data_IF_261682722003
#
_entry.id   IF_261682722003
#
_cell.length_a   1.000
_cell.length_b   1.000
_cell.length_c   1.000
_cell.angle_alpha   90.00
_cell.angle_beta   90.00
_cell.angle_gamma   90.00
#
_symmetry.space_group_name_H-M   'P 1'
#
loop_
_entity.id
_entity.type
_entity.pdbx_description
1 polymer ?
#
# COMPACT_ATOMS: atom_id res chain seq x y z
N UNK A 1 17.90 8.96 13.78
CA UNK A 1 16.73 8.79 13.89
C UNK A 1 16.78 6.74 14.35
N UNK A 2 16.06 6.25 15.37
CA UNK A 2 16.13 4.71 15.84
C UNK A 2 15.63 3.76 14.53
N UNK A 3 16.26 2.73 14.56
CA UNK A 3 16.05 1.89 13.63
C UNK A 3 14.14 1.63 13.41
N UNK A 4 13.60 1.31 14.69
CA UNK A 4 12.18 1.32 14.87
C UNK A 4 11.88 2.21 14.12
N UNK A 5 11.71 3.83 14.44
CA UNK A 5 11.42 4.75 13.47
C UNK A 5 11.15 4.58 12.28
N UNK A 6 12.70 4.09 11.87
CA UNK A 6 12.98 3.94 10.25
C UNK A 6 12.11 3.10 9.55
N UNK A 7 12.06 1.69 10.21
CA UNK A 7 11.20 0.81 10.01
C UNK A 7 10.16 1.44 9.82
N UNK A 8 9.14 2.05 10.71
CA UNK A 8 7.52 2.23 10.65
C UNK A 8 7.83 3.26 9.43
N UNK A 9 8.73 4.19 9.25
CA UNK A 9 8.55 5.76 8.16
C UNK A 9 8.13 4.54 7.02
N UNK A 10 9.44 3.93 6.64
CA UNK A 10 9.53 2.94 5.53
C UNK A 10 8.16 2.20 5.05
N UNK A 11 7.77 1.38 6.11
CA UNK A 11 6.83 0.39 5.90
C UNK A 11 5.37 0.98 5.43
N UNK A 12 5.12 2.55 6.14
CA UNK A 12 3.99 3.51 5.88
C UNK A 12 4.17 4.34 4.54
N UNK A 13 5.62 4.12 4.34
CA UNK A 13 5.37 4.98 2.71
C UNK A 13 5.27 4.05 1.99
N UNK A 14 6.05 2.58 2.29
CA UNK A 14 5.65 1.03 1.26
C UNK A 14 4.02 1.18 0.83
N UNK A 15 3.54 1.04 2.24
CA UNK A 15 2.42 0.44 1.94
C UNK A 15 1.18 1.61 1.07
N UNK A 16 1.56 2.54 1.73
CA UNK A 16 0.80 3.85 0.90
C UNK A 16 1.20 3.94 -0.92
N UNK A 17 2.58 4.16 -1.20
CA UNK A 17 2.88 4.07 -2.37
C UNK A 17 3.45 3.70 -3.57
N UNK A 18 3.61 1.91 -2.81
CA UNK A 18 4.32 0.97 -3.86
C UNK A 18 3.19 0.30 -4.58
N UNK A 19 3.10 0.26 -6.08
CA UNK A 19 2.00 -0.51 -6.53
C UNK A 19 2.33 -2.00 -6.73
N UNK A 20 0.82 -2.48 -5.99
CA UNK A 20 1.44 -3.92 -6.10
C UNK A 20 0.05 -4.92 -6.72
N UNK A 21 0.17 -5.42 -7.71
CA UNK A 21 -0.46 -6.12 -8.25
C UNK A 21 -2.05 -6.85 -7.63
N UNK A 22 -3.05 -7.13 -8.28
CA UNK A 22 -3.91 -8.22 -7.63
C UNK A 22 -3.56 -9.36 -8.01
N UNK A 23 -3.20 -10.57 -7.32
CA UNK A 23 -2.99 -11.70 -7.87
C UNK A 23 -4.90 -11.96 -8.50
N UNK A 24 -4.75 -12.61 -9.40
CA UNK A 24 -6.11 -12.51 -10.10
C UNK A 24 -6.52 -12.26 -11.62
N UNK A 25 -7.67 -12.55 -12.52
CA UNK A 25 -7.73 -12.11 -13.40
C UNK A 25 -7.76 -10.58 -14.35
N UNK A 26 -7.76 -9.84 -13.05
CA UNK A 26 -8.04 -8.38 -13.52
C UNK A 26 -6.29 -7.62 -13.43
N UNK A 27 -6.30 -7.06 -14.37
CA UNK A 27 -4.86 -6.13 -14.06
C UNK A 27 -5.10 -4.50 -13.24
N UNK A 28 -5.14 -5.13 -11.65
CA UNK A 28 -5.01 -4.20 -11.23
C UNK A 28 -3.85 -3.90 -10.61
N UNK A 29 -3.27 -2.48 -10.36
CA UNK A 29 -2.04 -2.24 -9.64
C UNK A 29 -2.08 -1.10 -8.50
N UNK A 30 -1.81 -1.61 -7.50
CA UNK A 30 -2.56 -0.30 -6.45
C UNK A 30 -2.01 -1.03 -4.89
N UNK A 31 -1.45 0.37 -4.43
CA UNK A 31 -1.03 0.33 -3.03
C UNK A 31 -1.91 -0.88 -1.92
N UNK A 32 -1.17 -1.29 -1.03
CA UNK A 32 -1.57 -2.21 0.11
C UNK A 32 -2.70 -1.64 0.69
N UNK A 33 -2.72 -0.06 0.94
CA UNK A 33 -3.89 0.38 1.52
C UNK A 33 -5.11 0.70 0.97
N UNK A 34 -5.06 0.41 -0.47
CA UNK A 34 -6.45 0.45 -1.11
C UNK A 34 -6.65 -0.77 -0.96
N UNK A 35 -6.53 -1.78 -0.88
CA UNK A 35 -6.80 -3.22 -0.33
C UNK A 35 -7.45 -3.27 0.95
N UNK A 36 -7.40 -2.47 1.63
CA UNK A 36 -7.35 -2.56 3.20
C UNK A 36 -8.71 -1.68 2.91
N UNK A 37 -8.81 -0.64 2.41
CA UNK A 37 -10.12 0.28 2.24
C UNK A 37 -10.96 -0.26 0.98
N UNK A 38 -10.91 -0.99 0.39
CA UNK A 38 -11.89 -1.66 -0.67
C UNK A 38 -12.32 -3.00 0.72
N UNK A 39 -11.69 -3.50 1.22
CA UNK A 39 -12.08 -4.42 2.46
C UNK A 39 -13.05 -4.26 3.22
N UNK A 40 -12.69 -2.72 3.77
CA UNK A 40 -13.57 -1.63 4.89
C UNK A 40 -14.78 -1.86 3.84
N UNK A 41 -15.00 -0.71 2.61
CA UNK A 41 -15.96 -0.55 2.05
C UNK A 41 -17.18 -1.83 1.78
N UNK A 42 -16.29 -3.01 1.57
CA UNK A 42 -17.19 -3.67 0.99
C UNK A 42 -17.64 -4.54 2.67
N UNK A 43 -17.31 -4.64 3.58
CA UNK A 43 -17.88 -4.94 4.81
C UNK A 43 -18.84 -4.05 5.18
N UNK A 44 -18.82 -3.07 4.73
CA UNK A 44 -19.51 -1.52 5.04
C UNK A 44 -20.85 -2.16 4.68
N UNK A 45 -20.87 -2.53 2.96
CA UNK A 45 -21.83 -2.82 2.49
C UNK A 45 -21.99 -4.61 2.81
N UNK A 46 -21.50 -5.08 2.78
CA UNK A 46 -22.10 -6.50 3.52
C UNK A 46 -22.57 -6.37 4.96
N UNK A 47 -22.53 -5.49 5.59
CA UNK A 47 -23.21 -5.22 7.10
C UNK A 47 -24.75 -4.51 6.69
N UNK A 48 -24.48 -3.88 5.90
CA UNK A 48 -26.42 -3.40 5.68
C UNK A 48 -26.89 -3.99 4.73
N UNK A 49 -26.87 -4.37 3.46
CA UNK A 49 -27.05 -5.14 2.57
C UNK A 49 -27.13 -6.80 2.45
N UNK A 50 -26.69 -7.14 3.64
CA UNK A 50 -26.30 -8.19 3.73
C UNK A 50 -25.05 -8.96 3.04
N UNK A 51 -24.65 -10.05 3.15
CA UNK A 51 -23.35 -10.86 2.60
C UNK A 51 -23.80 -12.19 2.31
N UNK A 52 -24.52 -11.79 0.76
CA UNK A 52 -24.84 -12.88 -0.19
C UNK A 52 -24.80 -12.95 -1.09
N UNK A 53 -24.46 -13.84 -2.13
CA UNK A 53 -24.05 -13.94 -3.56
C UNK A 53 -22.13 -14.00 -3.04
N UNK A 54 -21.95 -12.65 -4.23
CA UNK A 54 -19.97 -12.42 -4.20
C UNK A 54 -19.62 -11.96 -3.33
N UNK A 55 -20.00 -11.39 -2.71
CA UNK A 55 -19.73 -9.91 -1.43
C UNK A 55 -18.63 -10.51 -0.53
N UNK A 56 -18.96 -12.05 0.24
CA UNK A 56 -17.64 -12.67 1.15
C UNK A 56 -16.49 -13.04 0.18
N UNK A 57 -16.56 -12.90 -1.01
CA UNK A 57 -15.42 -13.72 -1.93
C UNK A 57 -14.60 -12.78 -2.31
N UNK A 58 -15.22 -11.39 -2.42
CA UNK A 58 -14.86 -10.04 -2.56
C UNK A 58 -14.18 -9.87 -1.56
N UNK A 59 -14.64 -9.48 -0.05
CA UNK A 59 -14.15 -9.32 0.96
C UNK A 59 -13.02 -10.36 1.35
N UNK A 60 -13.27 -11.56 1.13
CA UNK A 60 -11.91 -12.30 1.41
C UNK A 60 -10.75 -12.25 0.66
N UNK A 61 -10.97 -11.73 -0.72
CA UNK A 61 -9.93 -11.08 -1.94
C UNK A 61 -8.97 -9.78 -0.97
N UNK A 62 -9.52 -9.05 -1.10
CA UNK A 62 -9.33 -7.62 -0.71
C UNK A 62 -8.46 -7.74 0.65
N UNK A 63 -9.38 -8.28 1.55
CA UNK A 63 -8.68 -9.20 3.34
C UNK A 63 -7.13 -9.81 3.12
N UNK A 64 -7.08 -11.03 2.13
CA UNK A 64 -6.02 -11.53 1.88
C UNK A 64 -4.98 -11.02 1.25
N UNK A 65 -5.07 -10.01 0.30
CA UNK A 65 -4.47 -9.39 -0.68
C UNK A 65 -3.74 -7.89 0.63
N UNK A 66 -4.57 -7.62 1.57
CA UNK A 66 -4.33 -6.19 2.25
C UNK A 66 -3.23 -6.92 3.63
N UNK A 67 -3.80 -8.33 3.79
CA UNK A 67 -2.41 -8.46 4.98
C UNK A 67 -1.21 -9.23 4.32
N UNK A 68 -1.24 -9.73 3.47
CA UNK A 68 -0.02 -10.87 2.56
C UNK A 68 0.98 -9.63 2.23
N UNK A 69 0.21 -7.76 1.73
CA UNK A 69 0.68 -6.95 1.45
C UNK A 69 1.83 -6.45 2.47
N UNK A 70 0.79 -6.10 3.43
CA UNK A 70 1.67 -5.68 4.19
C UNK A 70 2.47 -6.31 5.41
N UNK A 71 2.42 -7.30 5.20
CA UNK A 71 3.31 -8.44 6.35
C UNK A 71 4.60 -8.09 4.98
N UNK A 72 4.39 -8.54 3.90
CA UNK A 72 5.39 -8.35 3.18
C UNK A 72 6.93 -6.62 3.18
N UNK A 73 5.53 -5.79 2.77
CA UNK A 73 5.99 -4.47 2.97
C UNK A 73 6.98 -4.09 4.13
N UNK A 74 5.76 -4.91 5.11
CA UNK A 74 6.51 -4.53 6.81
C UNK A 74 8.07 -5.84 6.78
N UNK A 75 8.44 -6.51 6.16
CA UNK A 75 9.80 -7.51 6.27
C UNK A 75 10.78 -6.89 5.40
N UNK A 76 10.11 -5.95 4.33
CA UNK A 76 11.01 -5.58 3.59
C UNK A 76 11.82 -4.06 4.41
N UNK A 77 10.71 -3.73 4.62
CA UNK A 77 11.13 -1.98 5.93
C UNK A 77 11.99 -2.49 6.90
N UNK A 78 11.64 -4.33 7.82
CA UNK A 78 12.27 -4.31 8.80
C UNK A 78 14.03 -4.80 8.15
N UNK A 79 14.05 -5.53 6.91
CA UNK A 79 15.09 -5.72 6.34
C UNK A 79 15.82 -4.31 6.22
N UNK A 80 15.49 -3.08 5.67
CA UNK A 80 15.98 -2.12 4.92
C UNK A 80 16.26 -1.23 6.17
N UNK A 81 15.17 -1.23 7.35
CA UNK A 81 16.43 -0.54 8.63
C UNK A 81 17.62 -1.18 9.24
N UNK A 82 17.55 -2.64 9.32
CA UNK A 82 18.28 -3.50 9.55
C UNK A 82 19.19 -3.11 8.40
N UNK A 83 19.49 -2.99 7.20
CA UNK A 83 20.74 -2.71 6.62
C UNK A 83 21.22 -1.16 6.91
N UNK A 84 20.19 -0.38 7.00
CA UNK A 84 20.76 1.03 7.54
C UNK A 84 21.11 1.26 8.74
N UNK A 85 21.06 0.50 9.74
CA UNK A 85 21.39 0.11 11.14
C UNK A 85 22.97 0.83 11.12
N UNK A 86 23.43 0.12 10.55
CA UNK A 86 25.19 0.11 10.37
C UNK A 86 25.46 1.49 10.03
N UNK A 87 24.92 2.60 9.42
CA UNK A 87 25.35 4.09 8.97
C UNK A 87 24.84 4.79 10.42
N UNK A 88 25.77 5.69 10.24
CA UNK A 88 25.34 7.15 11.23
C UNK A 88 24.23 7.44 11.26
N UNK A 89 23.88 7.98 12.75
CA UNK A 89 22.42 8.81 13.01
C UNK A 89 21.93 9.54 11.54
N UNK A 90 22.48 10.95 11.38
CA UNK A 90 22.23 11.76 10.37
C UNK A 90 22.37 11.20 9.11
N UNK A 91 23.07 10.02 8.46
CA UNK A 91 23.10 9.92 6.93
C UNK A 91 22.14 8.45 6.82
N UNK A 92 21.54 7.75 7.90
CA UNK A 92 20.56 7.29 7.73
C UNK A 92 19.28 7.86 8.05
N UNK A 93 19.01 9.27 8.69
CA UNK A 93 17.90 10.09 8.76
C UNK A 93 17.66 10.51 7.36
N UNK A 94 19.15 11.15 6.77
CA UNK A 94 18.84 11.60 5.34
C UNK A 94 18.16 10.78 4.22
N UNK A 95 18.47 9.88 4.10
CA UNK A 95 18.68 8.45 3.04
C UNK A 95 17.16 8.00 3.25
N UNK A 96 16.69 8.17 4.44
CA UNK A 96 15.09 7.63 4.64
C UNK A 96 14.09 8.56 4.31
N UNK A 97 14.24 9.86 4.80
CA UNK A 97 13.69 10.61 4.80
C UNK A 97 13.13 11.40 2.92
N UNK A 98 15.03 10.85 2.77
CA UNK A 98 14.76 11.66 1.03
C UNK A 98 14.15 10.24 0.08
N UNK A 99 14.06 8.63 -0.09
CA UNK A 99 14.24 8.23 0.16
C UNK A 99 11.85 7.91 -0.29
N UNK A 100 11.67 8.10 1.22
CA UNK A 100 10.50 8.10 1.30
C UNK A 100 9.68 9.42 0.82
N UNK A 101 10.49 10.39 0.73
CA UNK A 101 9.70 12.05 0.39
C UNK A 101 9.70 11.92 -1.57
N UNK A 102 10.70 11.29 -1.71
CA UNK A 102 10.96 10.97 -3.23
C UNK A 102 9.52 9.17 -3.42
N UNK A 103 9.43 8.81 -3.31
CA UNK A 103 8.53 8.21 -3.51
C UNK A 103 7.14 8.26 -3.18
N UNK A 104 6.54 8.95 -2.38
CA UNK A 104 5.42 10.16 -2.19
C UNK A 104 5.23 10.91 -3.34
N UNK A 105 6.97 11.88 -3.65
CA UNK A 105 6.15 12.47 -4.59
C UNK A 105 5.70 11.77 -6.12
N UNK A 106 6.62 10.80 -6.01
CA UNK A 106 6.30 10.38 -7.53
C UNK A 106 4.60 9.60 -7.52
N UNK A 107 4.92 8.90 -5.94
CA UNK A 107 3.15 8.61 -6.29
C UNK A 107 2.14 9.51 -6.77
N UNK A 108 2.42 11.02 -6.23
CA UNK A 108 1.55 12.12 -6.17
C UNK A 108 1.41 12.54 -8.00
N UNK A 109 2.65 12.47 -7.80
CA UNK A 109 2.76 13.22 -9.88
C UNK A 109 2.32 11.93 -10.81
N UNK A 110 2.82 11.26 -10.87
CA UNK A 110 2.43 10.02 -11.94
C UNK A 110 1.19 9.20 -11.86
N UNK A 111 0.94 8.60 -12.78
CA UNK A 111 -0.25 7.85 -12.69
C UNK A 111 0.40 6.94 -12.78
N UNK A 112 1.12 5.98 -11.48
CA UNK A 112 1.52 4.80 -11.36
C UNK A 112 0.16 3.67 -11.19
N UNK A 113 -0.41 3.56 -10.94
CA UNK A 113 -1.71 3.05 -10.27
C UNK A 113 -3.09 2.18 -11.54
N UNK A 114 -2.84 0.86 -11.69
CA UNK A 114 -4.15 1.06 -12.68
C UNK A 114 -5.20 0.34 -12.04
N UNK A 115 -6.33 0.47 -12.25
CA UNK A 115 -7.65 0.31 -11.55
C UNK A 115 -8.21 -0.31 -12.70
N UNK A 116 -9.00 -1.50 -12.75
CA UNK A 116 -10.07 -2.27 -13.82
C UNK A 116 -11.56 -1.40 -13.74
N UNK A 117 -11.83 -0.71 -12.79
CA UNK A 117 -13.54 0.03 -12.70
C UNK A 117 -13.01 1.19 -12.31
N UNK A 118 -13.71 2.41 -12.91
CA UNK A 118 -13.49 3.63 -12.89
C UNK A 118 -13.47 4.38 -14.05
N UNK A 119 -13.55 5.80 -14.17
CA UNK A 119 -13.97 6.83 -15.19
C UNK A 119 -12.18 7.10 -15.59
N UNK A 120 -11.28 6.63 -14.92
CA UNK A 120 -9.77 6.84 -15.26
C UNK A 120 -8.95 5.52 -15.28
N UNK A 121 -8.49 4.97 -16.04
CA UNK A 121 -7.97 3.30 -16.24
C UNK A 121 -6.28 3.11 -15.32
N UNK A 122 -5.90 4.99 -15.12
CA UNK A 122 -4.94 5.15 -14.83
C UNK A 122 -5.01 6.53 -13.44
N UNK A 123 -4.50 6.06 -12.63
CA UNK A 123 -4.14 7.12 -11.41
C UNK A 123 -2.96 7.27 -10.79
N UNK A 124 -2.55 8.71 -10.28
CA UNK A 124 -2.25 8.80 -8.94
C UNK A 124 -2.78 8.53 -7.50
N UNK A 125 -1.80 9.23 -6.25
CA UNK A 125 -2.44 9.00 -5.13
C UNK A 125 -3.64 9.54 -5.08
N UNK A 126 -3.83 10.29 -5.38
CA UNK A 126 -4.89 11.37 -5.05
C UNK A 126 -6.10 10.83 -5.76
N UNK A 127 -6.13 10.66 -7.56
CA UNK A 127 -7.19 9.87 -7.77
C UNK A 127 -7.51 8.82 -7.22
N UNK A 128 -6.35 8.01 -6.43
CA UNK A 128 -6.48 6.69 -6.06
C UNK A 128 -7.45 6.99 -4.61
N UNK A 129 -7.17 7.68 -3.91
CA UNK A 129 -8.00 8.11 -2.88
C UNK A 129 -9.30 8.55 -2.93
N UNK A 130 -9.52 9.15 -3.61
CA UNK A 130 -10.96 10.37 -3.86
C UNK A 130 -12.14 9.14 -4.30
#
# INVERSE_FOLDING_TARGET
MNPRTACWLIFITLALTVPLPLLGPFPVLAPAVRYLLLATVTSSVALVEGASGPVPLILLLFAVHALVYLVLEWLVAALLARSLSRLTRPSRRLIVLTTCGFLFLMAITFNLYHMPFGTNPKANLFGLLS
#
